data_IF_070373530256
#
_entry.id   IF_070373530256
#
_cell.length_a   1.000
_cell.length_b   1.000
_cell.length_c   1.000
_cell.angle_alpha   90.00
_cell.angle_beta   90.00
_cell.angle_gamma   90.00
#
_symmetry.space_group_name_H-M   'P 1'
#
loop_
_entity.id
_entity.type
_entity.pdbx_description
1 polymer ?
#
# COMPACT_ATOMS: atom_id res chain seq x y z
N UNK A 1 12.84 -9.44 -13.41
CA UNK A 1 11.26 -8.58 -12.80
C UNK A 1 10.43 -9.45 -11.70
N UNK A 2 10.21 -9.28 -10.95
CA UNK A 2 9.25 -10.44 -9.83
C UNK A 2 8.53 -9.79 -9.21
N UNK A 3 7.15 -9.78 -9.46
CA UNK A 3 6.00 -9.95 -9.11
C UNK A 3 5.42 -10.19 -7.20
N UNK A 4 5.76 -9.88 -6.38
CA UNK A 4 5.26 -10.13 -4.73
C UNK A 4 4.18 -9.59 -4.79
N UNK A 5 2.88 -10.42 -4.05
CA UNK A 5 1.78 -10.19 -3.50
C UNK A 5 1.89 -9.20 -2.50
N UNK A 6 1.20 -8.25 -2.14
CA UNK A 6 1.04 -8.06 -0.49
C UNK A 6 0.10 -8.57 0.15
N UNK A 7 0.14 -9.70 1.29
CA UNK A 7 -0.99 -10.71 1.55
C UNK A 7 -0.25 -11.03 2.80
N UNK A 8 0.93 -10.45 3.32
CA UNK A 8 0.72 -10.49 5.16
C UNK A 8 1.83 -9.25 5.48
N UNK A 9 1.93 -9.46 6.45
CA UNK A 9 2.95 -8.02 7.38
C UNK A 9 3.74 -7.98 6.92
N UNK A 10 5.40 -8.61 6.63
CA UNK A 10 6.36 -8.21 6.40
C UNK A 10 6.22 -7.43 4.64
N UNK A 11 5.11 -8.17 3.89
CA UNK A 11 4.60 -7.08 2.37
C UNK A 11 3.90 -6.11 2.45
N UNK A 12 3.18 -5.90 3.64
CA UNK A 12 2.75 -4.91 3.62
C UNK A 12 3.29 -3.91 4.40
N UNK A 13 4.33 -4.16 5.23
CA UNK A 13 5.63 -3.07 5.68
C UNK A 13 6.70 -2.42 4.58
N UNK A 14 6.83 -3.87 3.43
CA UNK A 14 7.46 -3.38 2.28
C UNK A 14 6.97 -2.32 1.30
N UNK A 15 5.73 -2.73 1.21
CA UNK A 15 4.92 -1.63 0.23
C UNK A 15 4.89 -0.06 1.16
N UNK A 16 4.70 -0.44 2.57
CA UNK A 16 4.80 1.49 3.02
C UNK A 16 5.70 2.30 3.17
N UNK A 17 7.31 0.77 3.09
CA UNK A 17 8.30 1.56 3.10
C UNK A 17 8.74 1.96 1.89
N UNK A 18 7.97 2.15 0.49
CA UNK A 18 8.42 2.14 -0.71
C UNK A 18 8.45 3.79 -0.92
N UNK A 19 7.58 4.88 -0.26
CA UNK A 19 7.44 6.08 -0.56
C UNK A 19 8.24 6.84 0.04
N UNK A 20 8.77 6.11 1.03
CA UNK A 20 9.52 6.76 2.16
C UNK A 20 10.95 6.97 1.51
N UNK A 21 11.59 5.34 0.55
CA UNK A 21 12.72 5.69 -0.19
C UNK A 21 13.22 6.75 -1.24
N UNK A 22 11.58 6.69 -2.09
CA UNK A 22 11.45 7.21 -3.26
C UNK A 22 11.64 8.94 -2.93
N UNK A 23 11.02 9.46 -1.92
CA UNK A 23 10.80 10.72 -1.90
C UNK A 23 11.49 11.41 -0.45
N UNK A 24 12.20 10.57 -0.45
CA UNK A 24 13.43 10.51 0.74
C UNK A 24 14.36 12.36 0.68
N UNK A 25 14.11 12.89 -0.38
CA UNK A 25 15.12 13.82 -0.76
C UNK A 25 13.86 15.11 -0.99
N UNK A 26 12.86 14.95 -0.85
CA UNK A 26 11.28 16.01 -1.44
C UNK A 26 11.02 16.34 0.17
N UNK A 27 11.40 17.92 0.26
CA UNK A 27 11.25 18.26 1.50
C UNK A 27 9.88 18.59 1.71
N UNK A 28 9.14 18.99 0.65
CA UNK A 28 7.81 19.06 0.64
C UNK A 28 6.46 17.47 0.86
N UNK A 29 7.09 16.77 0.35
CA UNK A 29 6.66 15.69 0.68
C UNK A 29 5.68 15.09 2.04
N UNK A 30 4.72 15.01 2.00
CA UNK A 30 3.70 14.39 3.48
C UNK A 30 3.36 13.10 3.50
N UNK A 31 3.30 12.63 3.98
CA UNK A 31 3.05 10.29 3.69
C UNK A 31 1.67 10.93 4.30
N UNK A 32 0.65 9.84 3.82
CA UNK A 32 -0.46 9.23 3.97
C UNK A 32 -0.54 8.55 5.16
N UNK A 33 -1.42 8.44 6.25
CA UNK A 33 -1.96 7.96 7.48
C UNK A 33 -1.61 6.37 6.67
N UNK A 34 -1.35 5.34 7.17
CA UNK A 34 -0.96 4.09 7.28
C UNK A 34 -2.42 3.72 7.25
N UNK A 35 -3.34 3.58 7.96
CA UNK A 35 -4.52 3.84 8.05
C UNK A 35 -5.76 3.92 6.99
N UNK A 36 -5.26 5.16 6.13
CA UNK A 36 -6.14 5.57 4.92
C UNK A 36 -5.43 4.45 4.14
N UNK A 37 -4.40 3.85 3.81
CA UNK A 37 -3.82 2.95 2.92
C UNK A 37 -4.44 1.92 3.34
N UNK A 38 -4.48 1.27 3.99
CA UNK A 38 -4.67 -0.27 4.64
C UNK A 38 -6.81 0.01 4.41
N UNK A 39 -6.81 1.50 4.84
CA UNK A 39 -8.70 0.76 4.44
C UNK A 39 -9.44 0.54 2.89
N UNK A 40 -8.39 1.45 2.19
CA UNK A 40 -8.28 1.17 0.13
C UNK A 40 -8.92 -0.55 0.04
N UNK A 41 -7.92 -1.26 0.80
CA UNK A 41 -7.71 -2.50 0.70
C UNK A 41 -8.72 -3.65 1.26
N UNK A 42 -8.89 -3.07 2.49
CA UNK A 42 -10.50 -3.40 3.63
C UNK A 42 -11.65 -3.77 3.10
N UNK A 43 -12.24 -4.81 2.46
CA UNK A 43 -13.76 -5.04 2.29
C UNK A 43 -14.75 -4.50 3.31
N UNK A 44 -14.01 -4.05 4.55
CA UNK A 44 -15.43 -3.88 5.62
C UNK A 44 -15.14 -2.56 5.63
N UNK A 45 -14.12 -1.50 5.22
CA UNK A 45 -14.11 -0.02 5.49
C UNK A 45 -14.40 0.30 3.43
N UNK A 46 -14.10 -0.34 2.61
CA UNK A 46 -14.77 0.01 0.59
C UNK A 46 -15.41 -0.57 0.51
N UNK A 47 -16.57 0.26 0.20
CA UNK A 47 -17.90 0.13 -0.51
C UNK A 47 -17.29 -1.00 -1.82
N UNK A 48 -16.40 -0.23 -2.52
CA UNK A 48 -16.26 -0.81 -4.19
C UNK A 48 -15.73 -2.20 -3.66
N UNK A 49 -15.30 -2.46 -2.50
CA UNK A 49 -14.46 -3.83 -2.90
C UNK A 49 -15.92 -4.81 -1.98
N UNK A 50 -17.44 -4.50 -2.69
CA UNK A 50 -18.25 -5.47 -2.16
C UNK A 50 -18.52 -5.93 -3.31
N UNK A 51 -18.29 -5.58 -4.74
CA UNK A 51 -19.21 -6.25 -5.63
C UNK A 51 -17.29 -5.75 -6.77
N UNK A 52 -16.29 -5.48 -5.93
CA UNK A 52 -14.77 -5.45 -6.94
C UNK A 52 -14.04 -6.13 -5.97
N UNK A 53 -12.50 -6.53 -6.41
CA UNK A 53 -11.55 -6.93 -5.86
C UNK A 53 -10.43 -6.05 -5.86
N UNK A 54 -9.48 -5.71 -5.14
CA UNK A 54 -8.02 -4.96 -5.36
C UNK A 54 -6.89 -5.58 -4.27
N UNK A 55 -5.99 -5.82 -5.24
CA UNK A 55 -4.39 -6.49 -4.57
C UNK A 55 -3.60 -5.47 -4.55
N UNK A 56 -2.41 -5.16 -4.12
CA UNK A 56 -1.09 -4.32 -4.04
C UNK A 56 -0.42 -5.37 -4.47
N UNK A 57 0.72 -5.28 -4.98
CA UNK A 57 2.25 -5.45 -5.55
C UNK A 57 3.26 -4.89 -5.44
N UNK A 58 4.30 -5.36 -4.70
CA UNK A 58 5.85 -5.03 -4.91
C UNK A 58 6.77 -5.67 -5.82
N UNK A 59 6.93 -4.55 -6.99
CA UNK A 59 8.22 -4.96 -7.94
C UNK A 59 9.71 -5.39 -7.20
N UNK A 60 10.33 -6.06 -8.05
CA UNK A 60 11.75 -6.46 -7.13
C UNK A 60 12.61 -6.35 -8.60
#
# INVERSE_FOLDING_TARGET
MQLVEVNNKSTIKSFHQLPFKLYKNNKVWIAHLRQDIESVFDKNKNKQLRHGEAIRWILL
#
